data_IF_918015876613
#
_entry.id   IF_918015876613
#
_cell.length_a   1.000
_cell.length_b   1.000
_cell.length_c   1.000
_cell.angle_alpha   90.00
_cell.angle_beta   90.00
_cell.angle_gamma   90.00
#
_symmetry.space_group_name_H-M   'P 1'
#
loop_
_entity.id
_entity.type
_entity.pdbx_description
1 polymer ?
#
# COMPACT_ATOMS: atom_id res chain seq x y z
N UNK A 1 -16.77 -3.62 -0.72
CA UNK A 1 -16.21 -2.44 -1.57
C UNK A 1 -16.24 -2.78 -2.76
N UNK A 2 -16.35 -2.25 -3.86
CA UNK A 2 -15.92 -2.69 -5.30
C UNK A 2 -15.97 -0.97 -6.08
N UNK A 3 -15.73 -0.89 -7.20
CA UNK A 3 -15.24 -0.28 -8.38
C UNK A 3 -17.09 0.35 -8.32
N UNK A 4 -16.64 1.54 -8.41
CA UNK A 4 -18.10 2.11 -8.67
C UNK A 4 -18.04 2.66 -10.51
N UNK A 5 -19.66 2.67 -10.80
CA UNK A 5 -20.00 2.72 -11.93
C UNK A 5 -18.98 3.71 -12.99
N UNK A 6 -18.63 4.78 -12.42
CA UNK A 6 -17.61 5.91 -12.84
C UNK A 6 -16.42 5.88 -13.08
N UNK A 7 -16.16 4.29 -12.16
CA UNK A 7 -14.25 4.40 -12.29
C UNK A 7 -14.09 3.80 -13.62
N UNK A 8 -12.64 4.58 -14.22
CA UNK A 8 -11.92 3.89 -15.12
C UNK A 8 -10.64 3.67 -14.89
N UNK A 9 -9.83 3.53 -15.54
CA UNK A 9 -8.08 3.06 -15.27
C UNK A 9 -7.64 3.84 -15.05
N UNK A 10 -7.79 4.97 -15.45
CA UNK A 10 -6.82 6.52 -14.85
C UNK A 10 -7.37 7.32 -14.22
N UNK A 11 -8.48 7.12 -13.27
CA UNK A 11 -9.48 7.54 -12.71
C UNK A 11 -10.12 6.79 -11.94
N UNK A 12 -9.73 5.52 -10.76
CA UNK A 12 -10.12 4.80 -10.16
C UNK A 12 -11.13 5.11 -9.09
N UNK A 13 -12.04 4.73 -8.99
CA UNK A 13 -13.31 5.32 -8.37
C UNK A 13 -13.78 3.97 -7.44
N UNK A 14 -13.74 4.00 -6.21
CA UNK A 14 -14.03 2.97 -5.09
C UNK A 14 -15.42 3.43 -4.49
N UNK A 15 -16.43 2.54 -4.50
CA UNK A 15 -17.43 2.77 -3.64
C UNK A 15 -17.57 1.65 -2.48
N UNK A 16 -17.65 2.31 -1.50
CA UNK A 16 -17.11 1.85 -0.16
C UNK A 16 -18.51 1.95 1.05
N UNK A 17 -19.36 0.84 1.23
CA UNK A 17 -19.94 0.82 2.07
C UNK A 17 -19.65 0.02 3.51
N UNK A 18 -19.61 0.63 4.64
CA UNK A 18 -19.18 -0.02 6.03
C UNK A 18 -20.13 0.64 7.38
N UNK A 19 -19.39 0.47 8.13
CA UNK A 19 -20.64 0.86 9.59
C UNK A 19 -19.27 1.79 10.44
N UNK A 20 -19.37 2.06 10.94
CA UNK A 20 -18.24 3.45 11.76
C UNK A 20 -18.30 2.43 13.11
N UNK A 21 -17.87 3.15 14.08
CA UNK A 21 -17.32 2.57 15.43
C UNK A 21 -18.63 2.43 16.22
N UNK A 22 -19.93 3.50 16.02
CA UNK A 22 -21.47 3.79 16.76
C UNK A 22 -21.79 2.54 15.98
N UNK A 23 -21.63 1.84 14.58
CA UNK A 23 -22.77 0.87 14.73
C UNK A 23 -23.39 1.47 13.35
N UNK A 24 -23.18 3.19 12.65
CA UNK A 24 -23.98 3.33 12.25
C UNK A 24 -23.62 3.27 10.91
N UNK A 25 -24.30 3.25 9.95
CA UNK A 25 -24.02 2.40 8.32
C UNK A 25 -23.78 3.76 7.40
N UNK A 26 -22.32 3.63 6.96
CA UNK A 26 -22.11 5.07 5.90
C UNK A 26 -21.65 4.16 4.41
N UNK A 27 -21.94 5.52 3.49
CA UNK A 27 -21.62 5.32 1.89
C UNK A 27 -20.91 6.23 1.66
N UNK A 28 -19.54 5.95 1.07
CA UNK A 28 -18.72 6.90 -0.25
C UNK A 28 -18.01 6.22 -1.09
N UNK A 29 -17.97 7.77 -2.41
CA UNK A 29 -17.15 7.12 -3.41
C UNK A 29 -15.90 7.95 -2.94
N UNK A 30 -14.81 7.37 -3.08
CA UNK A 30 -13.39 7.50 -3.02
C UNK A 30 -12.66 7.49 -4.34
N UNK A 31 -12.44 8.48 -4.56
CA UNK A 31 -10.79 9.12 -5.90
C UNK A 31 -9.58 8.46 -5.28
N UNK A 32 -9.42 7.34 -5.79
CA UNK A 32 -7.89 6.67 -5.14
C UNK A 32 -7.02 7.42 -5.43
N UNK A 33 -7.23 8.06 -6.48
CA UNK A 33 -5.67 9.40 -7.38
C UNK A 33 -5.53 10.10 -6.22
N UNK A 34 -6.58 10.71 -5.51
CA UNK A 34 -6.23 11.61 -4.55
C UNK A 34 -6.47 11.44 -2.76
N UNK A 35 -6.06 9.88 -2.83
CA UNK A 35 -5.74 9.36 -1.42
C UNK A 35 -4.67 9.74 -1.33
N UNK A 36 -3.98 10.28 0.20
CA UNK A 36 -3.32 10.89 0.34
C UNK A 36 -2.91 10.15 2.01
N UNK A 37 -1.47 8.79 2.15
CA UNK A 37 -1.30 8.25 2.89
C UNK A 37 -0.86 9.35 4.47
N UNK A 38 -0.90 10.43 4.43
CA UNK A 38 -0.66 11.74 5.13
C UNK A 38 -1.63 12.13 5.97
N UNK A 39 -2.40 12.11 5.38
CA UNK A 39 -4.13 12.65 5.93
C UNK A 39 -5.09 11.97 5.11
N UNK A 40 -4.91 10.77 5.42
CA UNK A 40 -6.37 9.68 4.94
C UNK A 40 -7.41 8.99 6.09
N UNK A 41 -8.71 8.78 5.60
CA UNK A 41 -9.14 7.95 6.70
C UNK A 41 -8.69 6.61 6.31
N UNK A 42 -8.96 5.66 7.42
CA UNK A 42 -9.06 3.94 7.34
C UNK A 42 -9.91 3.42 6.29
N UNK A 43 -11.22 4.20 5.77
CA UNK A 43 -11.66 3.37 4.61
C UNK A 43 -11.07 4.17 3.41
N UNK A 44 -10.39 5.09 3.10
CA UNK A 44 -9.98 5.53 2.31
C UNK A 44 -8.23 4.34 1.73
N UNK A 45 -7.31 4.32 2.64
CA UNK A 45 -6.42 3.58 2.95
C UNK A 45 -6.89 2.28 2.97
N UNK A 46 -8.18 2.00 3.18
CA UNK A 46 -8.47 -0.03 2.89
C UNK A 46 -8.93 0.25 1.46
N UNK A 47 -9.55 1.30 0.48
CA UNK A 47 -10.25 1.25 -0.69
C UNK A 47 -8.75 1.09 -1.62
N UNK A 48 -7.71 2.10 -1.19
CA UNK A 48 -6.56 1.87 -2.00
C UNK A 48 -5.78 0.43 -1.69
N UNK A 49 -5.34 0.32 -0.93
CA UNK A 49 -5.11 -1.41 -0.97
C UNK A 49 -5.78 -2.09 -1.53
N UNK A 50 -7.08 -2.51 -1.24
CA UNK A 50 -8.26 -3.27 -1.96
C UNK A 50 -7.45 -3.11 -3.57
N UNK A 51 -7.93 -1.16 -4.25
CA UNK A 51 -7.51 -1.18 -5.58
C UNK A 51 -5.58 -2.24 -6.14
N UNK A 52 -4.73 -1.54 -5.18
CA UNK A 52 -3.23 -2.09 -5.98
C UNK A 52 -3.70 -3.63 -5.25
N UNK A 53 -3.93 -4.13 -4.83
CA UNK A 53 -3.79 -6.06 -4.45
C UNK A 53 -4.59 -6.34 -6.04
N UNK A 54 -5.72 -6.05 -6.14
CA UNK A 54 -6.77 -6.22 -7.46
C UNK A 54 -5.84 -6.13 -8.43
N UNK A 55 -4.70 -4.53 -8.83
CA UNK A 55 -3.72 -4.65 -9.58
C UNK A 55 -2.72 -5.77 -9.62
N UNK A 56 -2.38 -6.39 -8.63
CA UNK A 56 -1.20 -7.57 -8.50
C UNK A 56 0.03 -7.39 -8.24
N UNK A 57 -0.64 -5.95 -7.58
CA UNK A 57 0.94 -5.46 -6.55
C UNK A 57 1.33 -6.30 -5.27
N UNK A 58 2.23 -7.10 -5.06
CA UNK A 58 2.48 -8.34 -4.44
C UNK A 58 3.35 -8.09 -3.08
N UNK A 59 3.77 -6.70 -2.75
CA UNK A 59 4.08 -6.21 -2.07
C UNK A 59 2.55 -5.94 -0.48
N UNK A 60 1.28 -5.35 -1.60
CA UNK A 60 0.47 -4.79 -1.03
C UNK A 60 -0.14 -6.21 -0.37
N UNK A 61 -0.17 -7.18 -1.16
CA UNK A 61 -0.86 -8.93 -1.26
C UNK A 61 -0.23 -9.43 0.35
N UNK A 62 1.54 -9.29 0.37
CA UNK A 62 2.19 -10.14 1.35
C UNK A 62 2.13 -9.24 2.93
N UNK A 63 1.51 -8.11 3.31
CA UNK A 63 1.32 -7.59 4.27
C UNK A 63 0.19 -7.76 5.00
N UNK A 64 -0.08 -8.22 6.08
CA UNK A 64 -1.47 -8.55 6.84
C UNK A 64 -1.91 -6.89 6.51
N UNK A 65 -2.16 -6.44 6.04
CA UNK A 65 -3.14 -4.84 5.97
C UNK A 65 -3.04 -3.92 7.26
N UNK A 66 -2.07 -2.90 6.89
CA UNK A 66 -1.99 -2.42 8.29
C UNK A 66 -3.96 -1.32 8.17
N UNK A 67 -3.95 -0.73 7.41
CA UNK A 67 -5.55 -0.05 6.94
C UNK A 67 -6.75 -0.90 7.83
N UNK A 68 -6.64 -2.03 7.59
CA UNK A 68 -7.63 -3.14 8.19
C UNK A 68 -7.57 -2.94 9.38
N UNK A 69 -6.56 -3.11 10.00
CA UNK A 69 -6.20 -2.86 11.58
C UNK A 69 -6.51 -1.78 12.34
N UNK A 70 -6.30 -0.45 11.58
CA UNK A 70 -6.68 0.53 12.15
C UNK A 70 -8.10 0.72 12.47
N UNK A 71 -9.08 0.03 11.01
CA UNK A 71 -10.35 -0.25 11.15
C UNK A 71 -11.14 -0.94 12.21
N UNK A 72 -10.01 -1.52 12.70
CA UNK A 72 -10.64 -2.44 13.73
C UNK A 72 -9.88 -1.70 15.24
N UNK A 73 -9.54 -0.66 15.24
CA UNK A 73 -9.04 -0.12 16.33
C UNK A 73 -9.49 1.08 17.15
N UNK A 74 -10.42 0.92 17.61
CA UNK A 74 -11.19 2.09 18.02
C UNK A 74 -11.46 3.45 17.51
N UNK A 75 -10.60 3.59 16.50
CA UNK A 75 -10.74 4.72 15.55
C UNK A 75 -11.50 4.76 14.45
N UNK A 76 -12.33 5.65 14.21
CA UNK A 76 -13.42 5.86 13.86
C UNK A 76 -13.01 5.88 12.05
N UNK A 77 -13.53 4.87 11.34
CA UNK A 77 -13.34 4.71 9.91
C UNK A 77 -13.61 5.78 9.21
N UNK A 78 -14.21 7.02 9.31
CA UNK A 78 -14.01 8.10 8.20
C UNK A 78 -13.34 9.36 9.36
N UNK A 79 -12.29 8.76 10.24
CA UNK A 79 -11.21 10.03 11.12
C UNK A 79 -9.98 10.30 9.61
N UNK A 80 -9.29 10.91 9.94
CA UNK A 80 -8.46 11.36 8.93
C UNK A 80 -6.96 11.19 9.89
N UNK A 81 -5.78 10.07 9.59
CA UNK A 81 -5.15 9.95 10.23
C UNK A 81 -3.83 10.04 9.36
N UNK A 82 -2.39 10.16 10.24
CA UNK A 82 -1.35 10.57 9.42
C UNK A 82 -0.77 8.61 9.45
N UNK A 83 -0.79 7.27 8.38
CA UNK A 83 -0.74 6.62 8.03
C UNK A 83 0.07 6.34 7.45
N UNK A 84 0.78 7.26 7.12
CA UNK A 84 2.49 7.60 6.83
C UNK A 84 3.91 7.13 8.24
N UNK A 85 3.20 7.90 9.17
CA UNK A 85 3.64 7.82 10.81
C UNK A 85 3.16 6.65 11.38
N UNK A 86 1.98 6.01 11.16
CA UNK A 86 1.74 4.71 11.65
C UNK A 86 2.52 4.13 10.95
N UNK A 87 2.36 3.48 10.05
CA UNK A 87 3.32 2.67 9.49
C UNK A 87 4.69 2.69 9.99
N UNK A 88 5.30 4.01 9.83
CA UNK A 88 6.89 4.10 10.68
C UNK A 88 7.23 3.42 11.55
N UNK A 89 5.66 3.87 12.36
CA UNK A 89 5.61 3.54 14.06
C UNK A 89 5.80 1.95 14.24
N UNK A 90 5.29 1.88 13.56
CA UNK A 90 4.72 0.16 13.77
C UNK A 90 5.68 -0.98 13.12
N UNK A 91 6.68 -0.34 11.87
CA UNK A 91 7.51 -0.56 10.97
C UNK A 91 8.40 -0.82 12.69
N UNK A 92 9.08 0.23 12.87
CA UNK A 92 10.14 0.23 13.93
C UNK A 92 9.65 -0.57 15.29
N UNK A 93 8.82 -0.68 15.78
CA UNK A 93 8.46 -1.69 16.95
C UNK A 93 8.50 -3.02 16.42
N UNK A 94 8.35 -3.26 15.35
CA UNK A 94 8.81 -5.10 14.69
C UNK A 94 10.26 -4.94 14.38
N UNK A 95 10.74 -4.01 14.02
CA UNK A 95 11.96 -4.12 14.05
C UNK A 95 13.51 -4.35 15.42
N UNK A 96 12.72 -3.11 16.38
CA UNK A 96 13.23 -3.75 17.75
C UNK A 96 12.84 -4.67 18.61
N UNK A 97 11.80 -5.55 17.78
CA UNK A 97 10.81 -7.07 18.50
C UNK A 97 12.08 -8.09 17.57
N UNK A 98 12.82 -7.45 17.03
CA UNK A 98 13.66 -8.50 16.45
C UNK A 98 12.95 -8.93 14.42
N UNK A 99 11.56 -8.35 14.13
CA UNK A 99 11.08 -8.98 13.14
C UNK A 99 11.24 -8.01 11.88
N UNK A 100 12.23 -8.03 11.47
CA UNK A 100 12.85 -7.14 10.06
C UNK A 100 12.31 -7.29 9.02
N UNK A 101 12.05 -8.59 9.04
CA UNK A 101 11.15 -8.82 7.45
C UNK A 101 9.90 -8.36 7.48
N UNK A 102 9.10 -8.34 9.19
CA UNK A 102 7.42 -8.20 8.37
C UNK A 102 7.82 -6.34 8.70
N UNK A 103 8.97 -5.81 9.39
CA UNK A 103 8.96 -4.15 9.01
C UNK A 103 9.36 -3.74 7.46
N UNK A 104 10.36 -4.62 6.57
CA UNK A 104 10.24 -4.11 5.55
C UNK A 104 8.74 -4.41 4.66
N UNK A 105 8.07 -5.23 5.03
CA UNK A 105 6.96 -5.75 4.22
C UNK A 105 5.84 -4.60 4.48
N UNK A 106 5.70 -4.21 5.61
CA UNK A 106 4.79 -2.78 5.38
C UNK A 106 5.06 -1.52 5.27
N UNK A 107 7.08 -1.08 5.29
CA UNK A 107 7.43 0.02 4.77
C UNK A 107 7.22 -0.27 3.20
N UNK A 108 7.56 -1.55 2.38
CA UNK A 108 7.38 -1.54 1.22
C UNK A 108 5.72 -1.44 0.49
N UNK A 109 4.93 -2.00 1.25
CA UNK A 109 3.36 -1.58 1.07
C UNK A 109 3.46 -0.20 1.24
N UNK A 110 4.07 1.09 2.47
CA UNK A 110 3.79 2.29 2.84
C UNK A 110 4.08 2.96 1.50
N UNK A 111 5.23 2.38 0.71
CA UNK A 111 6.38 3.30 -0.30
C UNK A 111 5.39 3.12 -1.72
N UNK A 112 4.35 2.01 -1.52
CA UNK A 112 3.41 1.51 -2.78
C UNK A 112 2.21 2.58 -3.08
N UNK A 113 1.53 3.16 -1.59
CA UNK A 113 0.74 4.04 -1.46
C UNK A 113 1.13 5.54 -1.81
N UNK A 114 2.65 5.75 -1.17
CA UNK A 114 2.98 6.80 -1.67
C UNK A 114 3.53 7.48 -2.87
N UNK A 115 3.94 6.41 -3.16
CA UNK A 115 4.39 6.29 -5.25
C UNK A 115 2.81 6.80 -5.67
N UNK A 116 1.81 5.93 -5.37
CA UNK A 116 0.63 6.15 -6.31
C UNK A 116 -0.19 7.36 -6.15
N UNK A 117 0.11 7.97 -4.80
CA UNK A 117 -0.34 9.46 -4.46
C UNK A 117 0.64 10.36 -5.45
N UNK A 118 1.70 10.45 -5.37
CA UNK A 118 2.95 11.47 -5.87
C UNK A 118 2.56 11.00 -7.94
N UNK A 119 1.97 9.77 -8.19
CA UNK A 119 1.91 9.61 -9.58
C UNK A 119 0.75 9.74 -10.14
N UNK A 120 -0.54 10.04 -9.56
CA UNK A 120 -1.39 10.34 -9.47
C UNK A 120 -2.36 8.91 -10.47
N UNK A 121 -1.99 8.11 -9.57
CA UNK A 121 -2.40 6.51 -10.36
C UNK A 121 -1.27 5.32 -11.07
N UNK A 122 -0.46 5.88 -11.50
CA UNK A 122 0.28 5.11 -11.62
C UNK A 122 0.88 3.76 -11.10
N UNK A 123 0.65 2.67 -11.10
CA UNK A 123 1.51 1.77 -10.00
C UNK A 123 2.76 1.60 -10.56
N UNK A 124 3.40 0.91 -8.95
CA UNK A 124 5.00 -0.04 -9.68
C UNK A 124 4.98 -1.03 -10.83
N UNK A 125 3.78 -1.83 -10.92
CA UNK A 125 3.80 -2.58 -12.07
C UNK A 125 3.78 -2.21 -13.62
N UNK A 126 3.33 -1.05 -13.41
CA UNK A 126 3.23 -0.08 -15.03
C UNK A 126 4.63 0.23 -15.19
N UNK A 127 5.36 0.92 -13.95
CA UNK A 127 6.61 1.38 -14.47
C UNK A 127 7.81 0.28 -14.70
N UNK A 128 7.44 -1.26 -13.90
CA UNK A 128 8.39 -2.10 -14.60
C UNK A 128 8.09 -2.78 -15.70
N UNK A 129 6.94 -2.49 -16.22
CA UNK A 129 6.25 -2.44 -18.11
C UNK A 129 7.12 -1.99 -18.67
N UNK A 130 7.48 -0.33 -18.24
CA UNK A 130 7.81 0.43 -19.32
C UNK A 130 9.53 0.29 -19.32
N UNK A 131 10.09 -0.50 -18.20
CA UNK A 131 11.60 -0.28 -18.54
C UNK A 131 12.54 -1.40 -19.34
N UNK A 132 11.36 -1.23 -20.30
CA UNK A 132 12.35 -2.08 -21.73
C UNK A 132 13.12 -0.86 -22.76
N UNK A 133 12.48 0.28 -22.55
CA UNK A 133 13.40 1.91 -23.13
C UNK A 133 13.33 3.22 -22.45
N UNK A 134 14.19 3.37 -21.72
CA UNK A 134 15.09 4.29 -21.08
C UNK A 134 15.38 4.07 -20.09
N UNK A 135 16.80 4.47 -19.82
CA UNK A 135 18.18 4.53 -19.11
C UNK A 135 17.53 6.03 -18.90
N UNK A 136 17.89 6.60 -17.53
CA UNK A 136 19.38 6.76 -16.86
C UNK A 136 18.08 7.67 -15.24
N UNK A 137 18.72 7.56 -14.48
CA UNK A 137 19.41 8.96 -13.03
C UNK A 137 18.94 8.94 -11.81
N UNK A 138 18.36 7.87 -11.08
CA UNK A 138 18.09 8.05 -9.70
C UNK A 138 18.38 6.43 -9.04
N UNK A 139 18.71 5.15 -9.33
CA UNK A 139 19.10 4.39 -9.29
C UNK A 139 20.32 4.12 -7.77
N UNK A 140 21.12 5.89 -7.79
CA UNK A 140 22.46 6.10 -7.11
C UNK A 140 22.38 6.98 -5.88
N UNK A 141 21.41 7.04 -5.07
CA UNK A 141 21.64 6.99 -3.58
C UNK A 141 20.86 6.64 -2.84
N UNK A 142 21.23 5.65 -1.69
CA UNK A 142 20.55 5.40 -0.90
C UNK A 142 19.65 3.75 -0.61
N UNK A 143 20.42 2.78 -2.00
CA UNK A 143 20.14 1.68 -1.47
C UNK A 143 21.56 0.56 -1.18
N UNK A 144 22.14 0.76 0.19
CA UNK A 144 23.08 -0.12 0.32
C UNK A 144 22.52 -0.93 0.75
N UNK A 145 22.48 -2.23 0.42
CA UNK A 145 22.58 -3.91 0.64
C UNK A 145 21.06 -4.16 1.10
N UNK A 146 19.96 -4.21 0.76
CA UNK A 146 19.30 -5.57 1.05
C UNK A 146 19.63 -6.58 0.08
N UNK A 147 19.93 -7.94 0.91
CA UNK A 147 20.13 -8.72 -0.02
C UNK A 147 18.72 -9.28 -0.41
N UNK A 148 19.13 -9.76 -2.00
CA UNK A 148 17.75 -10.25 -2.99
C UNK A 148 17.88 -11.80 -2.33
N UNK A 149 16.44 -12.09 -1.92
CA UNK A 149 16.25 -13.25 -1.68
C UNK A 149 16.39 -14.38 -3.39
N UNK A 150 17.33 -14.92 -3.20
CA UNK A 150 17.81 -16.15 -4.34
C UNK A 150 16.14 -16.69 -4.34
N UNK A 151 15.80 -17.09 -5.57
CA UNK A 151 14.54 -18.04 -6.07
C UNK A 151 15.00 -19.56 -5.02
N UNK A 152 13.96 -20.01 -4.90
CA UNK A 152 14.24 -21.72 -4.37
C UNK A 152 14.45 -22.70 -5.24
N UNK A 153 14.29 -21.99 -6.96
CA UNK A 153 15.49 -23.34 -7.92
C UNK A 153 16.75 -22.88 -8.03
N UNK A 154 17.18 -21.81 -7.35
CA UNK A 154 18.87 -21.90 -7.43
C UNK A 154 19.71 -22.35 -6.55
N UNK A 155 19.41 -22.67 -5.40
CA UNK A 155 20.03 -23.09 -4.02
C UNK A 155 20.07 -24.35 -4.53
N UNK A 156 19.03 -25.20 -5.15
CA UNK A 156 19.04 -27.00 -5.51
C UNK A 156 19.96 -27.49 -6.60
N UNK A 157 20.90 -26.59 -6.97
CA UNK A 157 22.14 -26.73 -8.35
C UNK A 157 23.34 -26.68 -7.63
N UNK A 158 23.98 -26.18 -6.46
CA UNK A 158 25.01 -26.02 -6.14
C UNK A 158 25.02 -27.35 -4.31
N UNK A 159 24.55 -28.37 -4.01
CA UNK A 159 24.43 -29.75 -3.59
C UNK A 159 25.07 -30.51 -4.29
#
# INVERSE_FOLDING_TARGET
MKYDESSTDDGPVMYVEGKDIQGKRFTRKIQLNDVNAENATPAEMTALRVHLAQRGDKSVKASSGIPLMALGSYQDVNTTMDFKQYYENWASNLENAGLKQNAGIYMSELERYLFYHRTKGVTFSDTSSISSTATEGWRTKTMSTFPQLESSKDVAKRI
#
